data_IF_282403821497
#
_entry.id   IF_282403821497
#
_cell.length_a   1.000
_cell.length_b   1.000
_cell.length_c   1.000
_cell.angle_alpha   90.00
_cell.angle_beta   90.00
_cell.angle_gamma   90.00
#
_symmetry.space_group_name_H-M   'P 1'
#
loop_
_entity.id
_entity.type
_entity.pdbx_description
1 polymer ?
#
# COMPACT_ATOMS: atom_id res chain seq x y z
N UNK A 1 -1.46 -14.42 -1.58
CA UNK A 1 -0.13 -13.35 -1.53
C UNK A 1 -0.28 -12.48 -2.19
N UNK A 2 0.12 -11.57 -1.99
CA UNK A 2 1.08 -10.28 -3.02
C UNK A 2 2.47 -10.25 -2.55
N UNK A 3 3.21 -10.33 -3.70
CA UNK A 3 4.53 -10.29 -2.70
C UNK A 3 5.03 -8.26 -3.46
N UNK A 4 5.56 -7.80 -2.95
CA UNK A 4 6.06 -6.60 -3.19
C UNK A 4 7.49 -6.06 -2.47
N UNK A 5 8.25 -6.64 -3.57
CA UNK A 5 9.55 -6.75 -3.88
C UNK A 5 10.20 -5.64 -5.04
N UNK A 6 9.52 -4.99 -5.65
CA UNK A 6 10.41 -4.17 -6.80
C UNK A 6 9.85 -2.81 -6.71
N UNK A 7 10.75 -1.52 -7.03
CA UNK A 7 10.27 -0.34 -7.13
C UNK A 7 10.24 0.01 -8.66
N UNK A 8 9.18 0.62 -9.10
CA UNK A 8 9.49 1.13 -10.59
C UNK A 8 9.97 2.38 -10.14
N UNK A 9 10.91 3.11 -11.19
CA UNK A 9 11.80 4.15 -11.31
C UNK A 9 12.08 4.80 -13.06
N UNK A 10 12.25 6.11 -12.81
CA UNK A 10 12.63 6.62 -14.42
C UNK A 10 14.38 6.59 -13.58
N UNK A 11 15.04 6.24 -15.11
CA UNK A 11 16.60 6.62 -15.12
C UNK A 11 16.85 6.87 -16.52
N UNK A 12 17.47 8.45 -16.35
CA UNK A 12 17.49 9.09 -17.71
C UNK A 12 18.35 7.95 -18.76
N UNK A 13 17.91 8.46 -20.22
CA UNK A 13 18.47 7.31 -21.32
C UNK A 13 17.69 5.75 -21.23
N UNK A 14 17.20 5.37 -20.13
CA UNK A 14 16.83 3.76 -20.07
C UNK A 14 15.22 3.82 -19.90
N UNK A 15 14.37 4.82 -19.58
CA UNK A 15 12.74 4.90 -18.90
C UNK A 15 12.73 4.62 -17.90
N UNK A 16 11.32 3.70 -17.42
CA UNK A 16 10.95 3.67 -17.05
C UNK A 16 11.49 2.05 -16.79
N UNK A 17 12.07 1.70 -15.68
CA UNK A 17 12.76 0.61 -14.85
C UNK A 17 12.19 0.13 -13.72
N UNK A 18 12.36 -1.50 -13.82
CA UNK A 18 12.32 -1.99 -12.63
C UNK A 18 13.44 -2.56 -11.75
N UNK A 19 13.61 -1.82 -10.56
CA UNK A 19 14.66 -1.93 -9.37
C UNK A 19 14.13 -3.27 -8.59
N UNK A 20 14.65 -4.37 -8.89
CA UNK A 20 14.47 -5.48 -8.09
C UNK A 20 14.63 -5.49 -6.51
N UNK A 21 15.47 -4.66 -6.46
CA UNK A 21 16.17 -4.26 -4.92
C UNK A 21 15.17 -3.28 -4.26
N UNK A 22 14.34 -3.23 -3.22
CA UNK A 22 14.14 -1.83 -2.51
C UNK A 22 14.93 -1.34 -1.50
N UNK A 23 15.21 -0.17 -1.83
CA UNK A 23 16.36 0.27 -1.29
C UNK A 23 16.19 0.20 0.46
N UNK A 24 15.39 -0.31 1.08
CA UNK A 24 15.68 -0.74 2.42
C UNK A 24 14.96 -2.32 2.66
N UNK A 25 15.00 -3.03 4.26
CA UNK A 25 14.61 -4.23 4.35
C UNK A 25 12.95 -4.06 4.24
N UNK A 26 12.40 -3.11 4.67
CA UNK A 26 10.77 -2.83 4.79
C UNK A 26 9.98 -2.72 3.40
N UNK A 27 11.22 -2.18 2.33
CA UNK A 27 10.49 -2.16 1.14
C UNK A 27 9.82 -3.53 0.63
N UNK A 28 10.33 -5.01 1.39
CA UNK A 28 10.09 -5.92 0.29
C UNK A 28 8.88 -6.37 2.02
N UNK A 29 7.84 -6.90 1.11
CA UNK A 29 6.72 -7.69 2.15
C UNK A 29 5.71 -8.13 1.03
N UNK A 30 5.39 -9.62 2.27
CA UNK A 30 4.06 -10.07 1.54
C UNK A 30 2.96 -9.66 2.05
N UNK A 31 1.73 -9.21 1.26
CA UNK A 31 0.51 -8.64 1.58
C UNK A 31 -0.43 -9.78 1.62
N UNK A 32 -1.10 -10.12 2.38
CA UNK A 32 -2.65 -10.91 2.67
C UNK A 32 -3.40 -9.96 1.99
N UNK A 33 -3.81 -10.47 0.95
CA UNK A 33 -5.50 -9.80 0.23
C UNK A 33 -6.43 -10.64 0.23
N UNK A 34 -7.36 -10.03 0.64
CA UNK A 34 -8.65 -10.51 1.11
C UNK A 34 -9.35 -11.24 -1.02
N UNK A 35 -10.19 -12.28 -0.46
CA UNK A 35 -10.53 -13.27 -1.39
C UNK A 35 -11.33 -12.48 -3.11
N UNK A 36 -11.94 -11.38 -2.65
CA UNK A 36 -12.94 -10.21 -3.23
C UNK A 36 -12.05 -9.73 -4.19
N UNK A 37 -10.83 -9.58 -3.85
CA UNK A 37 -9.38 -8.54 -4.80
C UNK A 37 -8.75 -9.39 -4.84
N UNK A 38 -8.18 -10.66 -4.98
CA UNK A 38 -7.34 -11.85 -5.56
C UNK A 38 -8.09 -12.45 -6.93
N UNK A 39 -9.55 -12.35 -7.09
CA UNK A 39 -10.15 -13.03 -8.52
C UNK A 39 -9.99 -11.50 -9.29
N UNK A 40 -10.38 -10.56 -9.04
CA UNK A 40 -10.06 -9.15 -9.85
C UNK A 40 -7.97 -9.24 -10.24
N UNK A 41 -7.47 -9.16 -9.30
CA UNK A 41 -6.29 -9.97 -9.88
C UNK A 41 -5.89 -10.58 -10.59
N UNK A 42 -6.64 -12.18 -10.93
CA UNK A 42 -5.94 -12.72 -11.41
C UNK A 42 -7.05 -13.19 -13.02
N UNK A 43 -7.94 -12.21 -12.74
CA UNK A 43 -8.85 -11.94 -14.25
C UNK A 43 -7.58 -10.86 -14.98
N UNK A 44 -6.93 -10.24 -13.99
CA UNK A 44 -6.37 -9.11 -14.59
C UNK A 44 -4.84 -9.66 -15.33
N UNK A 45 -4.30 -10.39 -14.25
CA UNK A 45 -2.98 -11.35 -15.01
C UNK A 45 -3.73 -11.89 -16.42
N UNK A 46 -4.38 -12.56 -16.69
CA UNK A 46 -4.76 -13.53 -17.49
C UNK A 46 -5.22 -13.14 -18.69
N UNK A 47 -6.07 -11.60 -18.47
CA UNK A 47 -5.76 -10.83 -19.55
C UNK A 47 -4.68 -9.87 -20.03
N UNK A 48 -3.78 -10.34 -19.80
CA UNK A 48 -2.22 -9.75 -20.20
C UNK A 48 -2.06 -10.38 -21.45
N UNK A 49 -1.63 -10.17 -22.70
CA UNK A 49 -2.02 -10.44 -23.82
C UNK A 49 -0.67 -10.16 -24.79
N UNK A 50 0.20 -9.71 -23.79
CA UNK A 50 1.43 -9.49 -24.57
C UNK A 50 2.30 -10.22 -23.51
N UNK A 51 4.13 -10.04 -23.45
CA UNK A 51 4.92 -10.45 -22.99
C UNK A 51 4.83 -9.10 -22.19
N UNK A 52 4.93 -9.47 -20.79
CA UNK A 52 4.89 -8.64 -19.62
C UNK A 52 6.43 -9.48 -18.71
N UNK A 53 7.38 -9.22 -19.38
CA UNK A 53 8.96 -9.31 -18.92
C UNK A 53 8.91 -9.62 -17.27
N UNK A 54 7.75 -8.88 -16.73
CA UNK A 54 8.16 -8.72 -14.99
C UNK A 54 6.87 -8.98 -14.21
N UNK A 55 5.85 -9.83 -15.49
CA UNK A 55 4.49 -10.56 -14.88
C UNK A 55 3.89 -9.64 -13.65
N UNK A 56 3.68 -7.90 -13.95
CA UNK A 56 3.38 -6.65 -13.53
C UNK A 56 1.86 -6.99 -13.33
N UNK A 57 1.12 -6.94 -12.34
CA UNK A 57 -0.14 -6.91 -12.69
C UNK A 57 -0.69 -5.70 -12.84
N UNK A 58 0.01 -4.62 -12.81
CA UNK A 58 -0.38 -3.20 -13.60
C UNK A 58 0.42 -2.39 -14.15
N UNK A 59 0.88 -3.07 -15.24
CA UNK A 59 1.86 -3.10 -16.66
C UNK A 59 1.38 -1.22 -17.04
N UNK A 60 1.78 -1.12 -18.19
CA UNK A 60 1.17 0.19 -18.98
C UNK A 60 0.42 -0.54 -20.09
N UNK A 61 0.17 0.23 -20.80
CA UNK A 61 -0.18 -0.18 -22.27
C UNK A 61 0.59 -1.19 -23.31
N UNK A 62 1.40 -1.02 -23.39
CA UNK A 62 2.63 -1.48 -24.12
C UNK A 62 3.40 -2.70 -23.14
N UNK A 63 2.68 -3.08 -22.23
CA UNK A 63 3.05 -4.44 -21.17
C UNK A 63 4.61 -3.72 -20.22
N UNK A 64 4.73 -2.76 -20.43
CA UNK A 64 5.82 -2.13 -19.51
C UNK A 64 5.69 -1.96 -18.20
N UNK A 65 7.31 -1.44 -17.18
CA UNK A 65 7.08 -0.87 -15.86
C UNK A 65 5.91 0.39 -16.04
N UNK A 66 5.40 0.48 -15.20
CA UNK A 66 4.29 1.45 -14.78
C UNK A 66 4.77 2.62 -13.92
N UNK A 67 5.32 3.80 -13.44
CA UNK A 67 6.05 4.32 -12.76
C UNK A 67 4.46 5.33 -11.96
N UNK A 68 5.49 5.54 -10.66
CA UNK A 68 4.05 5.88 -9.98
C UNK A 68 3.05 6.88 -10.60
N UNK A 69 3.88 8.11 -11.12
CA UNK A 69 3.07 9.27 -11.45
C UNK A 69 2.08 9.00 -12.51
N UNK A 70 2.26 8.04 -13.83
CA UNK A 70 1.53 7.34 -14.40
C UNK A 70 -0.11 6.69 -14.07
N UNK A 71 0.48 5.84 -12.45
CA UNK A 71 -0.91 5.44 -11.75
C UNK A 71 -1.55 6.84 -11.22
N UNK A 72 -0.93 7.80 -10.46
CA UNK A 72 -1.42 8.81 -9.85
C UNK A 72 -2.14 9.67 -10.89
N UNK A 73 -2.01 9.80 -12.15
CA UNK A 73 -2.64 10.40 -13.16
C UNK A 73 -3.85 9.07 -13.64
N UNK A 74 -3.94 7.68 -13.72
CA UNK A 74 -4.88 7.06 -14.52
C UNK A 74 -6.00 7.17 -12.74
N UNK A 75 -5.05 7.43 -11.82
CA UNK A 75 -6.52 7.62 -10.57
C UNK A 75 -7.31 8.73 -10.63
N UNK A 76 -6.09 9.77 -11.34
CA UNK A 76 -6.87 11.43 -11.09
C UNK A 76 -8.25 11.51 -12.33
N UNK A 77 -8.11 10.90 -13.17
CA UNK A 77 -8.69 10.70 -14.33
C UNK A 77 -9.78 9.86 -13.74
N UNK A 78 -9.70 8.58 -13.03
CA UNK A 78 -11.48 7.76 -12.45
C UNK A 78 -11.50 8.44 -11.54
N UNK A 79 -11.10 9.37 -10.61
CA UNK A 79 -11.80 10.50 -10.08
C UNK A 79 -12.39 11.39 -10.00
N UNK A 80 -12.30 12.48 -11.48
CA UNK A 80 -12.80 13.14 -11.75
C UNK A 80 -13.92 12.88 -12.72
N UNK A 81 -14.03 12.11 -13.43
CA UNK A 81 -15.32 11.31 -13.77
C UNK A 81 -16.01 10.88 -12.77
N UNK A 82 -15.89 10.31 -11.73
CA UNK A 82 -16.86 10.27 -10.40
C UNK A 82 -17.65 11.60 -9.84
N UNK A 83 -16.45 12.93 -9.79
CA UNK A 83 -16.52 14.04 -9.24
C UNK A 83 -16.48 14.43 -7.66
N UNK A 84 -16.25 15.67 -7.54
CA UNK A 84 -15.95 16.26 -5.87
C UNK A 84 -15.10 15.42 -4.85
N UNK A 85 -14.25 14.53 -5.84
CA UNK A 85 -13.02 13.84 -5.03
C UNK A 85 -11.24 14.56 -5.58
N UNK A 86 -11.33 16.25 -6.11
CA UNK A 86 -10.56 16.70 -6.33
C UNK A 86 -8.86 16.90 -5.07
N UNK A 87 -9.67 16.73 -3.94
CA UNK A 87 -8.22 16.43 -2.48
C UNK A 87 -8.05 15.03 -2.51
N UNK A 88 -8.50 14.06 -3.02
CA UNK A 88 -8.40 12.44 -3.04
C UNK A 88 -6.89 12.38 -3.71
N UNK A 89 -6.10 11.23 -3.17
CA UNK A 89 -4.78 11.14 -3.90
C UNK A 89 -4.43 9.81 -3.12
N UNK A 90 -3.41 8.84 -4.14
CA UNK A 90 -3.12 7.73 -4.14
C UNK A 90 -2.60 7.51 -2.12
N UNK A 91 -2.16 8.69 -1.94
CA UNK A 91 -2.15 9.14 0.21
C UNK A 91 -3.01 8.86 0.51
N UNK A 92 -4.31 9.40 0.11
CA UNK A 92 -5.25 9.24 1.10
C UNK A 92 -5.81 7.76 1.14
N UNK A 93 -5.93 7.01 -0.23
CA UNK A 93 -6.50 5.63 -0.01
C UNK A 93 -5.25 4.85 1.57
N UNK A 94 -4.24 5.60 1.04
CA UNK A 94 -3.65 4.52 2.22
C UNK A 94 -3.39 5.29 3.83
N UNK A 95 -3.75 5.99 4.08
CA UNK A 95 -4.36 6.85 5.35
C UNK A 95 -5.71 5.82 5.83
N UNK A 96 -6.38 5.81 4.49
CA UNK A 96 -8.00 5.71 5.04
C UNK A 96 -7.43 3.66 5.11
N UNK A 97 -6.64 3.24 4.79
CA UNK A 97 -6.35 2.02 5.29
C UNK A 97 -5.97 1.81 6.75
N UNK A 98 -5.59 2.52 6.57
CA UNK A 98 -4.01 2.55 8.25
C UNK A 98 -5.51 3.05 9.17
N UNK A 99 -6.20 3.90 8.97
CA UNK A 99 -7.30 4.38 9.58
C UNK A 99 -7.79 3.09 9.85
N UNK A 100 -8.88 2.53 8.88
CA UNK A 100 -9.46 1.29 8.75
C UNK A 100 -8.73 0.02 9.73
N UNK A 101 -7.36 -0.38 9.24
CA UNK A 101 -6.64 -1.29 10.16
C UNK A 101 -6.85 -0.77 12.36
N UNK A 102 -6.17 0.06 12.28
CA UNK A 102 -6.43 1.00 13.64
C UNK A 102 -7.64 1.24 14.48
N UNK A 103 -9.00 1.24 13.59
CA UNK A 103 -10.40 0.63 13.96
C UNK A 103 -11.02 -0.56 14.51
N UNK A 104 -9.97 -1.24 13.69
CA UNK A 104 -10.38 -2.75 13.78
C UNK A 104 -9.25 -3.14 14.87
N UNK A 105 -8.94 -2.37 15.59
CA UNK A 105 -7.64 -2.87 16.79
C UNK A 105 -6.50 -3.43 16.50
N UNK A 106 -5.74 -2.96 14.82
CA UNK A 106 -4.59 -3.99 15.01
C UNK A 106 -3.68 -3.25 15.54
N UNK A 107 -2.56 -3.51 16.16
CA UNK A 107 -1.67 -3.20 16.84
C UNK A 107 -0.89 -2.23 15.61
N UNK A 108 -0.05 -0.65 16.25
CA UNK A 108 0.81 -0.12 15.27
C UNK A 108 1.60 -0.62 14.35
N UNK A 109 2.15 -1.82 15.20
CA UNK A 109 3.27 -2.82 14.72
C UNK A 109 2.46 -3.55 13.19
N UNK A 110 1.84 -4.12 13.58
CA UNK A 110 0.99 -4.59 12.44
C UNK A 110 0.38 -3.91 11.24
N UNK A 111 0.06 -2.74 11.64
CA UNK A 111 -0.20 -1.21 10.52
C UNK A 111 0.83 -1.16 9.93
N UNK A 112 2.54 -1.03 10.52
CA UNK A 112 3.85 -0.61 9.97
C UNK A 112 3.28 -1.70 8.64
N UNK A 113 3.69 -2.44 9.61
CA UNK A 113 4.18 -3.80 8.88
C UNK A 113 3.26 -3.99 7.39
N UNK A 114 2.12 -3.80 7.49
CA UNK A 114 1.00 -4.12 6.42
C UNK A 114 1.34 -2.71 5.33
N UNK A 115 1.35 -1.28 5.50
CA UNK A 115 2.15 -0.36 5.15
C UNK A 115 3.46 -0.20 4.51
N UNK A 116 4.67 -1.26 4.79
CA UNK A 116 6.03 -1.11 4.70
C UNK A 116 6.64 0.28 5.58
N UNK A 117 6.13 0.71 6.33
CA UNK A 117 6.80 1.95 7.15
C UNK A 117 8.56 1.29 7.73
N UNK A 118 9.33 1.73 7.90
CA UNK A 118 10.28 1.53 8.35
C UNK A 118 10.45 1.48 9.84
N UNK A 119 9.68 3.24 10.01
CA UNK A 119 9.63 3.66 11.24
C UNK A 119 7.80 3.59 12.10
N UNK A 120 7.71 2.36 13.07
CA UNK A 120 6.29 2.43 13.57
C UNK A 120 5.73 3.75 14.12
N UNK A 121 6.63 4.55 14.54
CA UNK A 121 6.12 5.97 15.08
C UNK A 121 5.70 6.64 13.79
N UNK A 122 5.58 6.71 12.71
CA UNK A 122 4.68 6.98 11.41
C UNK A 122 3.38 7.22 11.63
N UNK A 123 3.12 5.26 11.86
CA UNK A 123 2.11 5.40 11.61
C UNK A 123 1.38 5.52 13.36
N UNK A 124 1.82 5.63 14.16
CA UNK A 124 1.12 6.21 15.36
C UNK A 124 1.09 7.93 15.53
N UNK A 125 1.79 8.11 14.95
CA UNK A 125 1.37 10.13 14.98
C UNK A 125 0.61 10.61 13.54
N UNK A 126 0.49 9.76 13.18
CA UNK A 126 -0.63 9.98 11.57
C UNK A 126 -1.90 9.01 11.81
N UNK A 127 -2.12 8.23 12.21
CA UNK A 127 -3.05 7.33 12.52
C UNK A 127 -3.83 6.90 13.42
N UNK A 128 -2.95 7.04 14.92
CA UNK A 128 -3.96 6.44 15.69
C UNK A 128 -4.66 7.58 16.43
N UNK A 129 -5.86 7.85 16.32
CA UNK A 129 -6.73 8.54 17.73
C UNK A 129 -6.17 8.63 18.74
N UNK A 130 -5.89 9.13 19.45
CA UNK A 130 -5.67 9.06 21.05
C UNK A 130 -7.51 8.20 21.41
N UNK A 131 -7.29 6.91 21.60
CA UNK A 131 -8.08 5.91 22.55
C UNK A 131 -7.83 6.61 23.64
N UNK A 132 -9.19 6.27 24.41
CA UNK A 132 -9.21 6.16 25.71
C UNK A 132 -8.31 5.46 26.26
N UNK A 133 -7.75 5.71 27.53
CA UNK A 133 -6.48 5.01 28.24
C UNK A 133 -7.35 3.92 28.79
N UNK A 134 -6.27 2.42 28.04
CA UNK A 134 -6.82 1.00 28.26
C UNK A 134 -7.15 0.81 29.40
N UNK A 135 -8.21 0.38 29.89
CA UNK A 135 -8.64 -0.52 31.13
C UNK A 135 -7.71 -1.53 31.72
N UNK A 136 -7.22 -2.01 30.06
CA UNK A 136 -5.88 -2.93 30.27
C UNK A 136 -4.73 -2.64 31.12
N UNK A 137 -4.36 -1.16 30.66
CA UNK A 137 -3.40 -0.64 31.44
C UNK A 137 -3.55 -0.07 32.89
N UNK A 138 -4.62 0.31 33.19
CA UNK A 138 -4.58 0.45 34.69
C UNK A 138 -5.06 -1.11 35.47
N UNK A 139 -5.32 -2.58 34.97
CA UNK A 139 -5.56 -3.16 35.10
C UNK A 139 -3.84 -3.96 35.49
N UNK A 140 -2.97 -3.95 34.78
CA UNK A 140 -1.49 -4.07 34.88
C UNK A 140 -0.75 -3.37 35.96
N UNK A 141 -1.38 -1.82 35.47
CA UNK A 141 -0.49 -0.99 37.24
C UNK A 141 -1.12 -1.48 38.24
N UNK A 142 -2.30 -2.33 38.25
CA UNK A 142 -2.97 -2.24 39.54
C UNK A 142 -2.58 -3.86 40.48
N UNK A 143 -1.69 -4.69 39.33
CA UNK A 143 -0.94 -6.06 39.92
C UNK A 143 0.25 -6.28 40.46
N UNK A 144 0.42 -5.00 40.38
CA UNK A 144 2.64 -4.48 40.94
C UNK A 144 2.25 -3.69 42.44
N UNK A 145 1.59 -4.44 42.95
CA UNK A 145 1.50 -3.94 44.82
C UNK A 145 1.61 -5.60 45.48
#
# INVERSE_FOLDING_TARGET
MLDVNAKATYKKGHGAVLEERPKTAAGWRVIALPDHIVEPCRRRMAMTWRANEHDLLFPTRTCGVRLPTNADRALRIALDRIGGYDWVTSHTFRKTVATRLDQAGLTAREIAHHLGHEDPSMTQNVHMGRGVASTRAATVLSATK
#
